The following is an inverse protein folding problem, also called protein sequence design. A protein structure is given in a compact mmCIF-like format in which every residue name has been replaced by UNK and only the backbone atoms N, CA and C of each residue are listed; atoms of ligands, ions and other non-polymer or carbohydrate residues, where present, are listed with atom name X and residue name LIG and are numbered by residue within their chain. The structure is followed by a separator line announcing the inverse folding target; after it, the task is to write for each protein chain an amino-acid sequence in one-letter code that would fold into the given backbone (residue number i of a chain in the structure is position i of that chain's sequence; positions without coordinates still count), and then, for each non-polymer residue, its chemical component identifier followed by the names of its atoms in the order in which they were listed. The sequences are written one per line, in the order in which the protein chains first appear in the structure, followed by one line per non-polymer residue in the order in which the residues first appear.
data_IF_218398899227
#
_entry.id   IF_218398899227
#
_cell.length_a   1.000
_cell.length_b   1.000
_cell.length_c   1.000
_cell.angle_alpha   90.00
_cell.angle_beta   90.00
_cell.angle_gamma   90.00
#
_symmetry.space_group_name_H-M   'P 1'
#
loop_
_entity.id
_entity.type
_entity.pdbx_description
1 polymer ?
#
# COMPACT_ATOMS: atom_id res chain seq x y z
N UNK A 1 37.28 -11.83 17.94
CA UNK A 1 37.49 -11.05 16.76
C UNK A 1 35.55 -11.01 16.39
N UNK A 2 35.01 -9.32 16.53
CA UNK A 2 33.86 -9.27 16.94
C UNK A 2 32.99 -9.62 15.92
N UNK A 3 32.15 -10.40 16.77
CA UNK A 3 30.64 -10.63 16.08
C UNK A 3 29.59 -9.32 16.35
N UNK A 4 30.38 -8.53 16.79
CA UNK A 4 29.38 -7.03 17.33
C UNK A 4 28.76 -5.99 15.92
N UNK A 5 29.82 -6.64 15.02
CA UNK A 5 29.53 -5.73 13.47
C UNK A 5 28.65 -6.72 12.90
N UNK A 6 27.84 -7.95 13.14
CA UNK A 6 27.17 -8.19 12.44
C UNK A 6 25.11 -7.99 12.48
N UNK A 7 25.37 -8.00 14.16
CA UNK A 7 23.79 -7.51 14.73
C UNK A 7 23.35 -6.24 14.29
N UNK A 8 24.49 -4.71 14.20
CA UNK A 8 23.84 -3.48 13.64
C UNK A 8 23.54 -3.17 12.40
N UNK A 9 23.02 -4.77 11.68
CA UNK A 9 22.33 -4.45 10.12
C UNK A 9 21.34 -5.19 10.25
N UNK A 10 21.37 -6.32 11.49
CA UNK A 10 19.77 -7.03 11.46
C UNK A 10 18.91 -6.34 12.53
N UNK A 11 18.79 -5.69 13.20
CA UNK A 11 18.59 -4.10 13.88
C UNK A 11 18.08 -3.19 13.57
N UNK A 12 17.83 -2.94 12.55
CA UNK A 12 16.76 -2.18 12.34
C UNK A 12 15.27 -2.41 12.67
N UNK A 13 15.18 -2.70 14.00
CA UNK A 13 13.90 -2.78 14.70
C UNK A 13 12.82 -2.48 13.93
N UNK A 14 11.82 -2.70 13.71
CA UNK A 14 10.62 -2.62 13.05
C UNK A 14 9.90 -1.93 13.26
N UNK A 15 10.29 -0.58 14.01
CA UNK A 15 9.39 0.51 13.88
C UNK A 15 8.34 0.46 12.91
N UNK A 16 7.28 0.11 13.08
CA UNK A 16 6.20 -0.26 11.80
C UNK A 16 5.52 1.32 12.12
N UNK A 17 6.49 2.02 10.91
CA UNK A 17 6.65 2.90 10.08
C UNK A 17 4.57 3.27 10.33
N UNK A 18 4.18 4.04 11.18
CA UNK A 18 2.39 4.24 11.66
C UNK A 18 2.14 5.25 10.38
N UNK A 19 3.15 5.90 9.85
CA UNK A 19 2.71 6.58 8.39
C UNK A 19 3.76 6.67 7.67
N UNK A 20 3.41 6.84 6.22
CA UNK A 20 4.79 7.01 4.86
C UNK A 20 4.51 8.31 4.77
N UNK A 21 5.64 9.01 3.36
CA UNK A 21 6.01 9.90 3.51
C UNK A 21 5.20 10.01 2.17
N UNK A 22 4.27 11.03 1.62
CA UNK A 22 3.59 11.25 -0.49
C UNK A 22 5.14 10.58 -0.82
N UNK A 23 6.25 11.60 -0.95
CA UNK A 23 7.73 11.51 -1.93
C UNK A 23 7.62 10.08 -1.56
N UNK A 24 7.66 9.27 -0.60
CA UNK A 24 8.33 7.69 -0.26
C UNK A 24 7.18 6.86 -1.49
N UNK A 25 6.09 7.37 -1.87
CA UNK A 25 5.60 6.32 -2.75
C UNK A 25 5.73 6.26 -4.12
N UNK A 26 5.55 5.47 -5.43
CA UNK A 26 5.69 5.90 -6.56
C UNK A 26 4.89 6.53 -6.89
N UNK A 27 5.62 7.33 -7.96
CA UNK A 27 4.99 8.60 -8.69
C UNK A 27 3.57 8.92 -9.48
N UNK A 28 2.75 7.21 -9.97
CA UNK A 28 1.34 6.82 -10.12
C UNK A 28 0.60 7.72 -8.85
N UNK A 29 0.85 6.76 -7.90
CA UNK A 29 0.22 6.81 -5.91
C UNK A 29 0.30 8.43 -5.80
N UNK A 30 1.26 9.35 -5.89
CA UNK A 30 1.38 10.18 -5.69
C UNK A 30 0.37 11.19 -6.56
N UNK A 31 0.49 10.91 -7.65
CA UNK A 31 -0.57 11.46 -8.59
C UNK A 31 -2.09 11.05 -8.28
N UNK A 32 -2.15 10.08 -8.05
CA UNK A 32 -3.86 9.56 -7.62
C UNK A 32 -4.20 10.23 -6.36
N UNK A 33 -3.07 10.43 -5.28
CA UNK A 33 -3.54 10.87 -4.13
C UNK A 33 -3.87 12.21 -3.89
N UNK A 34 -2.96 13.21 -5.00
CA UNK A 34 -3.10 14.58 -5.16
C UNK A 34 -4.59 14.75 -6.16
N UNK A 35 -4.77 13.83 -7.35
CA UNK A 35 -6.45 14.03 -7.92
C UNK A 35 -7.63 14.25 -6.65
N UNK A 36 -7.53 12.83 -5.71
CA UNK A 36 -8.32 12.91 -4.85
C UNK A 36 -8.34 14.10 -3.97
N UNK A 37 -7.54 14.61 -3.77
CA UNK A 37 -7.54 15.86 -3.00
C UNK A 37 -7.45 16.98 -3.00
N UNK A 38 -7.25 17.23 -4.72
CA UNK A 38 -7.69 18.33 -5.43
C UNK A 38 -9.54 17.87 -5.77
N UNK A 39 -9.84 17.40 -6.23
CA UNK A 39 -10.86 17.09 -6.73
C UNK A 39 -11.78 16.95 -5.16
N UNK A 40 -11.72 16.45 -4.48
CA UNK A 40 -12.79 16.57 -2.90
C UNK A 40 -12.74 17.84 -2.39
N UNK A 41 -11.78 18.88 -1.76
CA UNK A 41 -11.35 19.71 -1.42
C UNK A 41 -10.67 20.93 -2.02
N UNK A 42 -10.65 20.98 -2.96
CA UNK A 42 -9.89 21.73 -3.63
C UNK A 42 -8.37 22.47 -2.81
N UNK A 43 -7.94 21.21 -2.01
CA UNK A 43 -6.16 21.33 -1.79
C UNK A 43 -5.13 20.59 -2.09
N UNK A 44 -4.20 21.15 -1.43
CA UNK A 44 -2.75 19.70 -1.36
C UNK A 44 -3.36 18.79 -0.52
N UNK A 45 -2.56 17.65 -0.98
CA UNK A 45 -2.52 16.35 0.20
C UNK A 45 -1.37 16.51 1.14
N UNK A 46 -1.72 15.97 2.21
CA UNK A 46 -0.90 16.25 2.95
C UNK A 46 0.49 15.40 2.76
N UNK A 47 1.34 15.47 3.55
CA UNK A 47 2.68 15.01 3.11
C UNK A 47 3.08 13.81 3.77
N UNK A 48 2.31 13.38 4.69
CA UNK A 48 2.55 12.44 5.57
C UNK A 48 0.86 11.55 5.80
N UNK A 49 0.85 10.62 5.40
CA UNK A 49 -0.44 9.52 5.73
C UNK A 49 0.25 8.64 6.34
N UNK A 50 -1.17 8.02 7.30
CA UNK A 50 -1.31 6.96 7.98
C UNK A 50 -0.93 5.74 7.35
N UNK A 51 -0.27 4.84 7.91
CA UNK A 51 0.00 3.53 6.88
C UNK A 51 -0.30 2.45 8.47
N UNK A 52 -1.57 1.48 8.04
CA UNK A 52 -2.23 0.56 8.36
C UNK A 52 -1.65 -0.69 8.12
N UNK A 53 -2.18 -1.51 8.88
CA UNK A 53 -1.81 -3.36 8.15
C UNK A 53 -3.56 -3.71 8.53
N UNK A 54 -4.08 -4.52 7.07
CA UNK A 54 -5.08 -4.35 6.66
C UNK A 54 -4.95 -6.72 6.58
N UNK A 55 -5.68 -7.35 6.92
CA UNK A 55 -6.36 -8.38 6.94
C UNK A 55 -6.64 -8.29 5.55
N UNK A 56 -6.46 -9.36 4.93
CA UNK A 56 -6.53 -9.85 3.43
C UNK A 56 -8.09 -10.55 3.54
N UNK A 57 -8.19 -11.32 4.12
CA UNK A 57 -9.36 -12.25 4.76
C UNK A 57 -11.03 -10.29 4.77
N UNK A 58 -10.64 -9.90 4.98
CA UNK A 58 -11.30 -8.60 5.44
C UNK A 58 -11.40 -7.60 4.75
N UNK A 59 -10.80 -7.81 3.54
CA UNK A 59 -11.04 -7.06 2.21
C UNK A 59 -11.69 -7.44 1.34
N UNK A 60 -12.99 -6.51 0.41
CA UNK A 60 -13.78 -7.18 -0.21
C UNK A 60 -12.95 -8.45 -1.71
N UNK A 61 -12.92 -9.56 -2.10
CA UNK A 61 -12.71 -9.77 -3.74
C UNK A 61 -13.25 -9.43 -4.34
N UNK A 62 -12.85 -8.70 -5.23
CA UNK A 62 -13.14 -7.37 -6.40
C UNK A 62 -12.36 -8.33 -7.45
N UNK A 63 -13.52 -8.91 -8.38
CA UNK A 63 -12.49 -9.32 -9.64
C UNK A 63 -11.66 -8.47 -10.63
N UNK A 64 -10.42 -9.55 -11.25
CA UNK A 64 -9.72 -8.73 -11.96
C UNK A 64 -10.42 -8.18 -13.46
N UNK A 65 -9.96 -7.36 -14.14
CA UNK A 65 -10.47 -7.03 -15.38
C UNK A 65 -9.78 -8.46 -16.37
N UNK A 66 -10.89 -8.84 -16.74
CA UNK A 66 -10.32 -9.66 -17.78
C UNK A 66 -9.28 -9.00 -19.33
N UNK A 67 -10.29 -7.95 -19.22
CA UNK A 67 -9.78 -7.54 -20.95
C UNK A 67 -8.41 -6.75 -20.98
N UNK A 68 -7.98 -6.60 -19.09
CA UNK A 68 -6.49 -5.86 -19.26
C UNK A 68 -5.41 -6.41 -18.53
N UNK A 69 -5.28 -7.67 -19.04
CA UNK A 69 -3.74 -8.43 -18.88
C UNK A 69 -3.57 -8.79 -17.28
N UNK A 70 -5.01 -8.49 -16.19
CA UNK A 70 -4.51 -8.55 -14.89
C UNK A 70 -3.70 -9.90 -14.33
N UNK A 71 -4.32 -11.11 -14.74
CA UNK A 71 -3.29 -12.19 -14.45
C UNK A 71 -1.56 -12.23 -14.28
N UNK A 72 -1.60 -11.80 -15.70
CA UNK A 72 -0.28 -11.56 -15.85
C UNK A 72 0.66 -10.30 -15.28
N UNK A 73 -0.38 -9.10 -15.12
CA UNK A 73 0.42 -8.26 -13.94
C UNK A 73 0.28 -8.49 -13.14
N UNK A 74 -0.16 -9.46 -12.09
CA UNK A 74 -0.41 -9.90 -10.77
C UNK A 74 0.71 -10.69 -11.12
N UNK A 75 1.05 -11.61 -11.65
CA UNK A 75 2.34 -12.27 -12.03
C UNK A 75 3.34 -11.45 -11.65
N UNK A 76 3.94 -10.84 -12.41
CA UNK A 76 4.91 -9.88 -12.35
C UNK A 76 5.35 -9.17 -10.92
N UNK A 77 4.45 -9.19 -10.64
CA UNK A 77 3.95 -8.11 -8.90
C UNK A 77 4.71 -9.41 -7.36
N UNK A 78 4.49 -10.83 -8.20
CA UNK A 78 4.98 -11.85 -7.28
C UNK A 78 6.47 -11.60 -6.72
N UNK A 79 6.57 -11.88 -5.36
CA UNK A 79 8.49 -12.17 -4.86
C UNK A 79 8.59 -10.07 -4.82
N UNK A 80 7.66 -9.19 -5.41
CA UNK A 80 8.53 -8.01 -5.10
C UNK A 80 8.07 -7.25 -3.88
N UNK A 81 8.70 -6.21 -3.43
CA UNK A 81 8.67 -5.15 -2.40
C UNK A 81 7.18 -4.02 -2.67
N UNK A 82 6.02 -4.54 -2.81
CA UNK A 82 4.99 -3.83 -3.31
C UNK A 82 4.41 -2.63 -2.10
N UNK A 83 4.37 -1.41 -2.82
CA UNK A 83 4.05 -0.12 -2.20
C UNK A 83 2.65 -0.41 -1.87
N UNK A 84 2.23 0.33 -0.69
CA UNK A 84 1.16 -0.11 0.27
C UNK A 84 -0.50 0.34 -0.46
N UNK A 85 -1.44 -0.46 -0.87
CA UNK A 85 -2.86 -0.30 -1.04
C UNK A 85 -3.41 1.32 -0.74
N UNK A 86 -4.63 1.31 -1.19
CA UNK A 86 -4.95 2.96 -0.94
C UNK A 86 -6.36 2.31 -0.13
N UNK A 87 -6.62 2.76 1.32
CA UNK A 87 -8.38 2.58 1.20
C UNK A 87 -8.83 3.77 1.78
N UNK A 88 -10.72 4.51 1.60
CA UNK A 88 -11.10 5.46 2.53
C UNK A 88 -12.40 4.48 3.29
N UNK A 89 -12.82 4.91 4.69
CA UNK A 89 -14.24 4.75 4.98
C UNK A 89 -14.58 2.94 4.66
N UNK A 90 -13.09 2.33 4.92
CA UNK A 90 -13.61 0.30 4.77
C UNK A 90 -13.60 0.20 3.10
N UNK A 91 -12.98 1.33 1.98
CA UNK A 91 -13.97 0.96 0.77
C UNK A 91 -11.85 0.81 0.25
N UNK A 92 -12.07 -0.04 -0.62
CA UNK A 92 -10.86 -0.12 -1.73
C UNK A 92 -10.90 0.97 -2.25
N UNK A 93 -10.13 1.81 -2.40
CA UNK A 93 -9.44 3.24 -3.38
C UNK A 93 -8.43 2.19 -4.58
N UNK A 94 -7.68 2.53 -4.41
CA UNK A 94 -6.49 1.65 -4.97
C UNK A 94 -6.01 0.36 -4.46
N UNK A 95 -5.31 -0.48 -5.29
CA UNK A 95 -4.20 -1.31 -5.06
C UNK A 95 -4.98 -2.83 -4.95
N UNK A 96 -6.24 -3.13 -6.24
CA UNK A 96 -6.61 -4.30 -6.71
C UNK A 96 -5.88 -5.59 -7.28
N UNK A 97 -5.16 -4.83 -7.95
CA UNK A 97 -3.75 -6.16 -8.39
C UNK A 97 -2.47 -6.50 -7.22
N UNK A 98 -2.40 -5.60 -6.46
CA UNK A 98 -1.28 -5.97 -4.87
C UNK A 98 -1.88 -6.66 -4.43
N UNK A 99 -3.45 -6.29 -4.16
CA UNK A 99 -4.52 -7.67 -3.33
C UNK A 99 -4.31 -8.60 -3.10
N UNK A 100 -4.40 -9.35 -5.06
CA UNK A 100 -4.42 -9.90 -5.72
C UNK A 100 -3.28 -10.64 -5.71
N UNK A 101 -1.82 -10.24 -5.92
CA UNK A 101 -0.63 -10.96 -5.91
C UNK A 101 -0.50 -11.18 -4.29
N UNK A 102 -0.79 -10.06 -3.08
CA UNK A 102 -0.62 -10.66 -2.01
C UNK A 102 -1.20 -12.06 -1.37
N UNK A 103 -2.62 -12.00 -2.19
CA UNK A 103 -3.27 -13.49 -1.46
C UNK A 103 -3.16 -14.63 -2.73
N UNK A 104 -2.08 -14.73 -3.83
CA UNK A 104 -1.39 -15.37 -4.86
C UNK A 104 -0.15 -16.05 -3.95
N UNK A 105 0.85 -14.98 -2.95
CA UNK A 105 1.57 -15.30 -1.86
C UNK A 105 1.63 -15.67 -0.70
N UNK A 106 0.19 -16.49 -0.94
CA UNK A 106 -0.45 -16.68 0.63
C UNK A 106 -0.23 -15.75 2.02
N UNK A 107 0.20 -14.31 1.31
CA UNK A 107 -0.08 -13.26 2.97
C UNK A 107 -1.40 -13.12 3.39
N UNK A 108 -1.19 -13.06 4.84
CA UNK A 108 -2.43 -13.11 5.58
C UNK A 108 -2.96 -11.28 5.76
N UNK A 109 -2.20 -10.53 5.47
CA UNK A 109 -1.93 -8.77 5.71
C UNK A 109 -1.38 -8.39 4.37
N UNK A 110 -2.22 -7.46 4.54
CA UNK A 110 -1.21 -6.13 3.49
C UNK A 110 -0.79 -4.66 4.00
N UNK A 111 0.06 -3.62 3.82
CA UNK A 111 -0.01 -2.34 4.30
C UNK A 111 -0.78 -1.63 2.87
N UNK A 112 -1.53 -0.77 3.97
CA UNK A 112 -2.61 0.04 3.44
C UNK A 112 -2.67 1.55 3.95
N UNK A 113 -2.58 2.79 3.07
CA UNK A 113 -2.72 4.00 3.09
C UNK A 113 -4.42 4.27 3.68
N UNK A 114 -4.38 4.63 5.18
CA UNK A 114 -5.90 4.86 5.38
C UNK A 114 -6.32 6.18 5.24
N UNK A 115 -7.14 6.74 4.21
CA UNK A 115 -7.60 8.09 4.26
C UNK A 115 -9.20 8.32 4.80
N UNK A 116 -9.32 8.06 5.74
CA UNK A 116 -10.63 7.85 6.31
C UNK A 116 -10.56 9.18 7.53
N UNK A 117 -9.38 9.34 8.28
CA UNK A 117 -9.42 10.64 8.74
C UNK A 117 -9.41 11.92 7.75
N UNK A 118 -9.12 11.74 6.62
CA UNK A 118 -8.91 12.78 5.59
C UNK A 118 -10.90 13.08 4.85
N UNK A 119 -11.35 12.69 5.17
CA UNK A 119 -13.23 12.37 4.68
C UNK A 119 -13.22 11.98 3.50
N UNK A 120 -12.25 11.19 2.96
CA UNK A 120 -12.24 10.57 1.51
C UNK A 120 -13.03 9.38 1.34
#
# INVERSE_FOLDING_TARGET
MNIRFLVKKILIETFEKKSILLKDLPEDMQVLISQLFEDKFAIEPPKIFPLITIDLDKLPILPLDKRDRGEKHVEKMIGLFLPPIIVSNGKLIDGRHRIHAAKKENKKTIKAIDLTSFSI
#
